data_IF_798570352398
#
_entry.id   IF_798570352398
#
_cell.length_a   1.000
_cell.length_b   1.000
_cell.length_c   1.000
_cell.angle_alpha   90.00
_cell.angle_beta   90.00
_cell.angle_gamma   90.00
#
_symmetry.space_group_name_H-M   'P 1'
#
loop_
_entity.id
_entity.type
_entity.pdbx_description
1 polymer ?
#
# COMPACT_ATOMS: atom_id res chain seq x y z
N UNK A 1 -10.81 34.39 33.92
CA UNK A 1 -11.27 34.26 32.35
C UNK A 1 -11.00 33.01 32.70
N UNK A 2 -11.93 31.87 32.97
CA UNK A 2 -12.10 30.46 32.73
C UNK A 2 -12.16 30.60 31.17
N UNK A 3 -11.36 29.64 30.21
CA UNK A 3 -11.76 29.36 28.97
C UNK A 3 -12.37 28.28 28.76
N UNK A 4 -13.70 28.91 28.19
CA UNK A 4 -14.82 27.15 27.99
C UNK A 4 -13.91 26.52 26.75
N UNK A 5 -12.93 25.56 27.27
CA UNK A 5 -12.82 24.14 26.35
C UNK A 5 -13.92 23.51 26.24
N UNK A 6 -14.59 23.86 25.17
CA UNK A 6 -15.33 23.52 24.85
C UNK A 6 -15.49 21.78 24.94
N UNK A 7 -16.04 21.22 25.42
CA UNK A 7 -16.50 19.26 26.01
C UNK A 7 -16.21 19.02 24.03
N UNK A 8 -15.51 17.81 24.50
CA UNK A 8 -14.89 16.90 23.06
C UNK A 8 -15.86 16.63 22.80
N UNK A 9 -16.36 16.65 21.16
CA UNK A 9 -17.82 16.12 20.32
C UNK A 9 -17.07 14.66 20.64
N UNK A 10 -18.08 13.78 20.85
CA UNK A 10 -18.21 12.56 20.98
C UNK A 10 -18.89 11.81 20.02
N UNK A 11 -18.66 10.74 19.96
CA UNK A 11 -19.07 9.97 18.67
C UNK A 11 -20.46 9.23 18.90
N UNK A 12 -21.15 9.86 17.91
CA UNK A 12 -22.82 9.24 17.87
C UNK A 12 -22.90 7.79 18.00
N UNK A 13 -23.88 6.70 18.36
CA UNK A 13 -23.92 5.31 18.03
C UNK A 13 -23.62 5.38 16.44
N UNK A 14 -23.89 6.16 15.57
CA UNK A 14 -23.42 5.87 13.96
C UNK A 14 -22.38 5.57 13.59
N UNK A 15 -21.45 6.62 14.12
CA UNK A 15 -20.13 7.19 14.09
C UNK A 15 -19.53 6.12 14.73
N UNK A 16 -20.08 6.02 15.89
CA UNK A 16 -18.55 4.73 16.60
C UNK A 16 -19.15 3.66 15.95
N UNK A 17 -20.02 2.98 15.78
CA UNK A 17 -20.27 1.52 15.08
C UNK A 17 -19.21 1.40 13.63
N UNK A 18 -19.79 2.99 13.02
CA UNK A 18 -18.88 2.77 11.65
C UNK A 18 -17.03 3.12 11.82
N UNK A 19 -16.63 3.60 13.25
CA UNK A 19 -15.27 3.89 13.66
C UNK A 19 -14.80 2.19 13.67
N UNK A 20 -15.90 1.27 14.77
CA UNK A 20 -15.58 0.71 15.20
C UNK A 20 -14.93 -0.66 13.47
N UNK A 21 -16.09 -0.72 12.78
CA UNK A 21 -16.27 -1.64 11.77
C UNK A 21 -14.75 -1.39 10.90
N UNK A 22 -14.64 0.10 10.75
CA UNK A 22 -13.01 0.29 10.06
C UNK A 22 -11.69 -0.41 10.85
N UNK A 23 -11.89 0.27 11.63
CA UNK A 23 -10.89 -0.04 13.04
C UNK A 23 -10.52 -1.52 12.89
N UNK A 24 -11.64 -2.88 12.86
CA UNK A 24 -11.60 -3.87 12.73
C UNK A 24 -11.23 -4.64 11.37
N UNK A 25 -11.43 -3.86 10.02
CA UNK A 25 -11.77 -4.25 8.83
C UNK A 25 -9.65 -3.76 8.55
N UNK A 26 -9.37 -2.80 9.22
CA UNK A 26 -8.04 -2.34 8.91
C UNK A 26 -6.94 -3.29 9.52
N UNK A 27 -7.28 -4.45 10.78
CA UNK A 27 -6.54 -4.32 11.18
C UNK A 27 -5.94 -6.11 11.17
N UNK A 28 -7.42 -6.68 10.87
CA UNK A 28 -7.40 -8.24 10.64
C UNK A 28 -6.89 -8.40 8.70
N UNK A 29 -7.73 -7.35 7.63
CA UNK A 29 -7.43 -7.17 6.31
C UNK A 29 -5.73 -7.41 5.93
N UNK A 30 -5.17 -6.81 6.39
CA UNK A 30 -3.93 -7.06 5.64
C UNK A 30 -3.13 -7.72 6.23
N UNK A 31 -3.37 -8.31 7.55
CA UNK A 31 -2.71 -9.84 8.33
C UNK A 31 -3.17 -10.82 7.20
N UNK A 32 -4.11 -11.31 6.70
CA UNK A 32 -5.09 -12.25 6.18
C UNK A 32 -3.99 -12.50 4.59
N UNK A 33 -4.06 -10.82 4.13
CA UNK A 33 -3.17 -11.11 2.33
C UNK A 33 -1.96 -10.93 2.65
N UNK A 34 -1.60 -10.89 4.07
CA UNK A 34 0.21 -10.88 4.32
C UNK A 34 0.09 -12.27 4.51
N UNK A 35 -0.27 -13.21 5.21
CA UNK A 35 -0.43 -14.92 5.48
C UNK A 35 -0.63 -15.64 4.03
N UNK A 36 -1.78 -14.82 2.99
CA UNK A 36 -1.86 -15.58 1.91
C UNK A 36 -0.78 -15.41 1.29
N UNK A 37 -0.02 -14.07 0.63
CA UNK A 37 1.48 -14.29 0.41
C UNK A 37 2.76 -14.79 0.37
N UNK A 38 2.81 -14.76 1.54
CA UNK A 38 3.86 -15.48 2.32
C UNK A 38 4.00 -16.90 1.75
N UNK A 39 2.64 -17.61 2.30
CA UNK A 39 2.30 -18.78 2.49
C UNK A 39 2.40 -19.69 0.59
N UNK A 40 1.83 -18.24 -0.26
CA UNK A 40 1.48 -19.05 -1.82
C UNK A 40 2.54 -18.58 -2.97
N UNK A 41 3.39 -17.27 -2.08
CA UNK A 41 4.03 -16.93 -3.05
C UNK A 41 5.96 -16.55 -2.42
N UNK A 42 5.42 -16.88 -1.50
CA UNK A 42 7.05 -16.06 -0.47
C UNK A 42 7.36 -14.91 -0.87
N UNK A 43 6.45 -14.07 -0.36
CA UNK A 43 6.31 -12.69 -0.47
C UNK A 43 5.81 -12.14 0.67
N UNK A 44 5.86 -11.00 1.41
CA UNK A 44 5.32 -10.57 2.25
C UNK A 44 4.28 -9.18 1.61
N UNK A 45 3.24 -8.70 1.91
CA UNK A 45 2.33 -8.11 1.25
C UNK A 45 3.06 -6.28 1.19
N UNK A 46 3.90 -5.87 2.11
CA UNK A 46 4.85 -5.09 1.46
C UNK A 46 5.72 -5.09 0.35
N UNK A 47 6.65 -6.73 0.23
CA UNK A 47 7.08 -6.84 -1.30
C UNK A 47 6.18 -6.74 -2.21
N UNK A 48 5.23 -7.63 -2.12
CA UNK A 48 4.26 -7.42 -3.53
C UNK A 48 4.21 -6.43 -3.80
N UNK A 49 3.42 -4.99 -2.97
CA UNK A 49 3.19 -4.04 -3.46
C UNK A 49 4.05 -3.48 -3.91
N UNK A 50 5.70 -3.06 -3.44
CA UNK A 50 6.95 -2.85 -4.30
C UNK A 50 7.03 -3.08 -6.02
N UNK A 51 6.87 -4.48 -5.76
CA UNK A 51 6.88 -5.23 -6.97
C UNK A 51 5.60 -4.68 -7.98
N UNK A 52 4.50 -5.30 -7.60
CA UNK A 52 3.33 -4.65 -8.81
C UNK A 52 3.30 -2.93 -8.82
N UNK A 53 3.58 -2.24 -7.84
CA UNK A 53 4.39 -0.44 -8.25
C UNK A 53 5.11 -0.87 -9.05
N UNK A 54 5.89 -1.19 -9.59
CA UNK A 54 7.56 -1.26 -9.78
C UNK A 54 6.55 -1.59 -11.65
N UNK A 55 5.83 -3.02 -11.53
CA UNK A 55 5.81 -3.33 -12.94
C UNK A 55 4.20 -3.08 -13.65
N UNK A 56 3.92 -1.74 -13.22
CA UNK A 56 3.08 -0.24 -13.57
C UNK A 56 3.82 0.31 -14.51
N UNK A 57 5.14 0.83 -13.41
CA UNK A 57 5.82 2.02 -13.79
C UNK A 57 6.30 1.68 -15.02
N UNK A 58 5.88 3.49 -15.82
CA UNK A 58 6.95 3.35 -17.17
C UNK A 58 8.38 2.59 -17.40
N UNK A 59 8.79 1.82 -17.86
CA UNK A 59 9.69 0.90 -17.63
C UNK A 59 10.39 0.40 -16.24
N UNK A 60 9.25 -0.22 -16.22
CA UNK A 60 9.39 -0.68 -14.77
C UNK A 60 10.22 0.11 -13.38
N UNK A 61 10.58 1.51 -13.73
CA UNK A 61 11.69 2.38 -13.23
C UNK A 61 10.17 2.93 -12.06
N UNK A 62 11.33 3.37 -10.85
CA UNK A 62 10.47 4.66 -10.38
C UNK A 62 11.48 5.32 -8.82
N UNK A 63 12.12 6.13 -8.77
CA UNK A 63 12.68 6.77 -7.56
C UNK A 63 12.22 6.09 -5.89
N UNK A 64 13.02 6.14 -5.17
CA UNK A 64 13.05 5.25 -4.53
C UNK A 64 12.19 6.13 -3.59
N UNK A 65 12.32 7.62 -3.24
CA UNK A 65 11.07 8.54 -2.69
C UNK A 65 9.49 8.20 -3.29
N UNK A 66 9.18 8.31 -3.88
CA UNK A 66 7.85 8.10 -5.06
C UNK A 66 7.38 6.55 -5.23
N UNK A 67 8.51 5.02 -4.82
CA UNK A 67 7.85 4.23 -4.56
C UNK A 67 7.69 4.25 -3.12
N UNK A 68 8.56 4.41 -2.28
CA UNK A 68 8.10 4.76 -0.44
C UNK A 68 6.61 5.09 -0.52
N UNK A 69 6.62 6.56 -1.56
CA UNK A 69 4.86 6.97 -0.99
C UNK A 69 4.14 6.36 -1.21
N UNK A 70 3.85 5.55 -2.72
CA UNK A 70 2.74 4.42 -3.60
C UNK A 70 3.25 3.33 -2.73
N UNK A 71 4.07 3.00 -1.91
CA UNK A 71 3.84 1.46 -1.31
C UNK A 71 3.27 1.77 -0.19
N UNK A 72 2.93 3.20 0.28
CA UNK A 72 2.66 3.39 1.59
C UNK A 72 3.46 3.04 3.06
N UNK A 73 4.87 3.60 2.29
CA UNK A 73 6.20 3.06 3.60
C UNK A 73 6.58 4.18 3.49
N UNK A 74 7.99 3.87 5.09
CA UNK A 74 9.49 4.93 5.40
C UNK A 74 9.75 4.46 3.97
N UNK A 75 10.55 5.46 3.59
CA UNK A 75 11.84 5.34 2.73
C UNK A 75 13.10 4.51 3.59
N UNK A 76 13.35 4.47 5.05
CA UNK A 76 14.14 3.24 5.83
C UNK A 76 13.51 1.76 5.63
N UNK A 77 12.16 1.50 5.38
CA UNK A 77 11.65 0.35 5.09
C UNK A 77 11.52 0.31 4.03
N UNK A 78 11.31 1.04 3.17
CA UNK A 78 11.72 0.84 1.63
C UNK A 78 13.08 0.34 1.59
N UNK A 79 14.23 0.67 1.88
CA UNK A 79 15.50 0.76 1.82
C UNK A 79 15.60 -0.43 2.11
N UNK A 80 15.79 -0.99 3.19
CA UNK A 80 16.17 -2.35 4.17
C UNK A 80 14.92 -3.70 2.44
N UNK A 81 13.28 -3.58 2.05
CA UNK A 81 12.83 -4.55 1.66
C UNK A 81 13.50 -4.15 0.32
N UNK A 82 14.39 -3.31 -0.48
CA UNK A 82 14.62 -3.33 -2.06
C UNK A 82 15.76 -4.14 -1.98
N UNK A 83 16.51 -3.89 -0.66
CA UNK A 83 17.62 -4.86 -0.48
C UNK A 83 17.47 -6.49 -0.77
N UNK A 84 16.72 -6.82 -0.11
CA UNK A 84 16.20 -8.20 -0.27
C UNK A 84 15.77 -8.55 -1.45
N UNK A 85 15.32 -7.55 -2.11
CA UNK A 85 14.39 -7.98 -3.36
C UNK A 85 15.28 -7.80 -4.38
N UNK A 86 16.38 -7.18 -4.10
CA UNK A 86 17.86 -7.21 -4.64
C UNK A 86 18.64 -8.47 -4.78
N UNK A 87 18.55 -9.35 -3.82
CA UNK A 87 19.19 -10.32 -3.23
C UNK A 87 18.10 -11.52 -4.13
N UNK A 88 17.40 -11.20 -4.29
CA UNK A 88 16.62 -12.24 -4.84
C UNK A 88 16.55 -11.85 -6.49
N UNK A 89 17.33 -11.29 -6.92
CA UNK A 89 17.56 -10.89 -8.13
C UNK A 89 16.02 -10.09 -8.72
N UNK A 90 15.34 -9.53 -8.37
CA UNK A 90 13.53 -9.09 -8.64
C UNK A 90 13.58 -7.69 -8.63
N UNK A 91 14.51 -6.70 -8.14
CA UNK A 91 14.80 -5.80 -8.18
C UNK A 91 16.25 -5.57 -8.64
N UNK A 92 16.82 -4.01 -9.23
CA UNK A 92 17.61 -3.26 -9.25
C UNK A 92 18.09 -1.95 -8.69
N UNK A 93 18.75 -1.61 -7.84
CA UNK A 93 19.27 -0.20 -8.03
C UNK A 93 19.58 0.46 -9.37
N UNK A 94 19.67 1.51 -9.84
CA UNK A 94 20.10 2.17 -10.50
C UNK A 94 20.40 4.34 -10.24
N UNK A 95 21.70 4.46 -10.66
CA UNK A 95 21.31 5.88 -11.08
C UNK A 95 20.36 6.88 -11.36
N UNK A 96 19.54 8.00 -11.25
CA UNK A 96 18.63 8.62 -12.07
C UNK A 96 19.89 9.21 -13.44
N UNK A 97 19.47 9.26 -14.48
CA UNK A 97 19.90 10.07 -15.87
C UNK A 97 20.28 11.35 -15.38
N UNK A 98 18.91 11.84 -14.60
CA UNK A 98 18.90 13.58 -14.65
C UNK A 98 19.52 13.86 -13.13
N UNK A 99 20.37 13.47 -12.41
CA UNK A 99 20.87 13.60 -11.19
C UNK A 99 21.70 12.53 -10.40
N UNK A 100 22.80 12.25 -10.57
CA UNK A 100 23.57 11.36 -9.76
C UNK A 100 22.74 10.95 -8.32
N UNK A 101 22.26 12.17 -7.90
CA UNK A 101 21.92 11.69 -6.33
C UNK A 101 20.84 11.37 -5.81
N UNK A 102 19.89 10.96 -6.84
CA UNK A 102 18.67 10.23 -7.35
C UNK A 102 18.79 8.75 -7.01
N UNK A 103 18.51 7.58 -6.22
CA UNK A 103 18.25 6.69 -7.01
C UNK A 103 16.71 6.00 -7.22
N UNK A 104 17.32 5.32 -8.15
CA UNK A 104 15.48 4.08 -8.66
C UNK A 104 16.06 2.64 -8.74
N UNK A 105 14.59 2.39 -7.87
CA UNK A 105 14.51 1.08 -8.15
C UNK A 105 13.83 0.57 -9.48
N UNK A 106 13.81 -0.55 -10.43
CA UNK A 106 14.33 -0.95 -11.05
C UNK A 106 13.52 -2.40 -11.26
N UNK A 107 12.42 -2.90 -11.88
CA UNK A 107 12.15 -4.23 -11.64
C UNK A 107 12.73 -4.88 -12.83
N UNK A 108 13.27 -6.21 -12.24
CA UNK A 108 13.89 -7.14 -13.49
C UNK A 108 12.50 -7.72 -14.29
N UNK A 109 12.97 -8.76 -15.02
CA UNK A 109 12.28 -9.52 -15.81
C UNK A 109 12.08 -10.90 -14.97
N UNK A 110 12.68 -11.64 -14.01
CA UNK A 110 12.38 -12.23 -12.79
C UNK A 110 11.81 -11.48 -12.08
N UNK A 111 11.57 -10.70 -11.01
CA UNK A 111 10.74 -9.51 -10.74
C UNK A 111 9.35 -9.28 -11.53
N UNK A 112 9.34 -9.13 -12.47
CA UNK A 112 8.21 -9.33 -13.35
C UNK A 112 7.38 -10.13 -13.03
N UNK A 113 8.06 -11.53 -14.07
CA UNK A 113 8.19 -13.03 -14.00
C UNK A 113 6.85 -13.09 -12.29
N UNK A 114 7.63 -13.07 -11.42
CA UNK A 114 7.30 -12.88 -9.81
C UNK A 114 5.68 -12.28 -9.61
N UNK A 115 5.56 -11.38 -9.71
CA UNK A 115 4.22 -10.65 -10.12
C UNK A 115 3.26 -11.36 -10.75
N UNK A 116 3.38 -11.87 -12.20
CA UNK A 116 2.23 -12.55 -12.50
C UNK A 116 2.23 -13.41 -12.35
N UNK A 117 3.01 -14.31 -11.60
CA UNK A 117 2.73 -15.81 -11.48
C UNK A 117 2.03 -15.68 -9.51
N UNK A 118 2.25 -14.42 -9.01
CA UNK A 118 1.64 -14.30 -7.47
C UNK A 118 -0.07 -13.66 -7.81
N UNK A 119 -0.05 -12.79 -8.67
CA UNK A 119 -1.23 -12.25 -9.32
C UNK A 119 -2.62 -12.75 -9.10
N UNK A 120 -2.68 -14.04 -9.61
CA UNK A 120 -3.81 -14.72 -9.51
C UNK A 120 -4.34 -15.29 -8.44
N UNK A 121 -3.57 -15.66 -7.37
CA UNK A 121 -3.80 -16.32 -6.35
C UNK A 121 -4.03 -14.84 -5.23
N UNK A 122 -2.99 -13.78 -5.34
CA UNK A 122 -3.89 -12.61 -4.79
C UNK A 122 -5.06 -12.17 -5.24
N UNK A 123 -5.12 -11.61 -6.09
CA UNK A 123 -6.52 -11.24 -6.69
C UNK A 123 -8.00 -12.41 -6.34
N UNK A 124 -7.81 -13.68 -6.12
CA UNK A 124 -8.67 -14.21 -5.54
C UNK A 124 -8.73 -14.38 -4.22
N UNK A 125 -7.51 -14.07 -3.29
CA UNK A 125 -8.26 -13.75 -2.07
C UNK A 125 -8.31 -12.33 -1.43
N UNK A 126 -8.18 -11.64 -2.13
CA UNK A 126 -8.96 -10.02 -2.45
C UNK A 126 -10.26 -10.09 -2.74
N UNK A 127 -10.63 -11.18 -3.66
CA UNK A 127 -12.16 -11.15 -3.79
C UNK A 127 -12.89 -11.92 -3.03
N UNK A 128 -12.59 -12.55 -2.65
CA UNK A 128 -12.66 -14.19 -1.17
C UNK A 128 -13.25 -13.01 -0.36
N UNK A 129 -12.53 -12.09 0.00
CA UNK A 129 -12.26 -11.73 1.60
C UNK A 129 -13.36 -10.03 1.24
N UNK A 130 -13.26 -9.97 0.15
CA UNK A 130 -13.96 -8.14 0.02
C UNK A 130 -14.86 -8.12 -0.97
N UNK A 131 -14.12 -8.49 -2.42
CA UNK A 131 -15.04 -8.13 -3.18
C UNK A 131 -16.32 -8.65 -3.48
N UNK A 132 -16.22 -10.34 -3.75
CA UNK A 132 -17.54 -11.04 -3.74
C UNK A 132 -18.37 -11.21 -1.90
N UNK A 133 -17.98 -10.03 -1.33
CA UNK A 133 -18.79 -10.00 -0.50
C UNK A 133 -20.03 -8.50 -0.55
N UNK A 134 -19.56 -8.07 -1.56
CA UNK A 134 -20.32 -6.54 -1.82
C UNK A 134 -20.86 -6.48 -2.83
N UNK A 135 -22.23 -6.01 -3.06
CA UNK A 135 -22.61 -5.52 -3.93
C UNK A 135 -22.07 -4.96 -5.07
N UNK A 136 -22.45 -4.54 -6.38
CA UNK A 136 -21.48 -3.04 -7.09
C UNK A 136 -22.03 -2.22 -7.02
N UNK A 137 -23.22 -1.33 -6.22
CA UNK A 137 -23.20 -0.22 -5.70
C UNK A 137 -22.34 -0.21 -4.18
N UNK A 138 -22.23 -1.06 -3.11
CA UNK A 138 -21.54 -1.20 -1.97
C UNK A 138 -20.20 -1.22 -2.24
N UNK A 139 -19.37 -1.75 -3.40
CA UNK A 139 -17.96 -1.39 -3.89
C UNK A 139 -17.89 0.30 -4.81
N UNK A 140 -18.80 0.92 -5.10
CA UNK A 140 -18.59 2.01 -5.80
C UNK A 140 -18.51 3.25 -4.10
N UNK A 141 -19.34 2.98 -3.28
CA UNK A 141 -19.65 4.03 -1.75
C UNK A 141 -17.87 3.58 -1.31
N UNK A 142 -17.56 2.07 -1.31
CA UNK A 142 -16.66 1.72 -0.87
C UNK A 142 -15.12 2.83 -1.28
N UNK A 143 -14.80 2.76 -2.50
CA UNK A 143 -14.06 3.22 -3.51
C UNK A 143 -14.24 4.54 -2.86
N UNK A 144 -15.71 5.37 -3.15
CA UNK A 144 -16.36 6.72 -2.69
C UNK A 144 -15.88 7.20 -1.51
N UNK A 145 -15.83 6.34 -0.58
CA UNK A 145 -15.53 6.72 1.06
C UNK A 145 -13.96 6.34 1.39
N UNK A 146 -13.10 5.59 0.26
CA UNK A 146 -12.10 5.54 0.43
C UNK A 146 -11.50 6.36 -0.21
N UNK A 147 -11.60 7.31 -1.28
CA UNK A 147 -10.68 8.31 -1.68
C UNK A 147 -11.45 9.52 -0.81
N UNK A 148 -12.31 9.98 -0.32
CA UNK A 148 -12.57 11.01 0.34
C UNK A 148 -11.42 11.04 1.37
N UNK A 149 -11.23 10.08 2.15
CA UNK A 149 -10.23 9.31 3.58
C UNK A 149 -9.13 9.47 2.77
N UNK A 150 -8.53 9.26 1.98
CA UNK A 150 -7.31 9.31 1.06
C UNK A 150 -6.97 10.40 1.13
N UNK A 151 -8.29 11.36 0.57
CA UNK A 151 -8.00 13.13 0.05
C UNK A 151 -7.53 13.25 0.97
N UNK A 152 -7.89 13.81 2.52
CA UNK A 152 -7.83 14.16 3.90
C UNK A 152 -6.08 14.00 4.54
N UNK A 153 -5.66 13.04 3.56
CA UNK A 153 -3.92 12.41 4.33
C UNK A 153 -3.54 13.27 2.92
N UNK A 154 -3.53 13.66 1.85
CA UNK A 154 -2.25 14.18 1.06
C UNK A 154 -2.40 15.79 1.12
N UNK A 155 -3.44 16.36 1.86
CA UNK A 155 -3.50 17.24 2.42
C UNK A 155 -2.47 17.70 3.83
N UNK A 156 -2.06 16.24 4.44
CA UNK A 156 -0.80 16.61 5.29
C UNK A 156 0.17 16.30 4.14
N UNK A 157 0.91 17.52 4.19
CA UNK A 157 2.33 17.11 3.38
C UNK A 157 2.68 16.28 3.51
N UNK A 158 4.00 15.52 2.62
CA UNK A 158 4.84 15.10 2.31
C UNK A 158 6.02 15.64 3.44
N UNK A 159 5.88 14.69 4.46
CA UNK A 159 7.43 15.34 5.04
C UNK A 159 8.78 15.77 4.06
N UNK A 160 8.91 16.63 4.75
CA UNK A 160 10.11 17.45 3.87
C UNK A 160 11.03 17.25 4.86
N UNK A 161 12.35 16.29 4.91
CA UNK A 161 13.23 16.05 5.68
C UNK A 161 14.47 15.45 4.74
#
# INVERSE_FOLDING_TARGET
>A
MTGDEGEPKWLDADESDAWLQLVQLVSWLPAALDAQLTRDADVTSFEYAILAVLSQAPERTRTMSNLALLANGSLSRLSHVVTRLEARGWVRRSRSADSGRVRNAVLTDAGHAKVVASAPGHVAEVRRLTVDRLTRTQLRQLAAIGRRLNGARADRQPWQG
#
